data_IF_433183593758
#
_entry.id   IF_433183593758
#
_cell.length_a   1.000
_cell.length_b   1.000
_cell.length_c   1.000
_cell.angle_alpha   90.00
_cell.angle_beta   90.00
_cell.angle_gamma   90.00
#
_symmetry.space_group_name_H-M   'P 1'
#
loop_
_entity.id
_entity.type
_entity.pdbx_description
1 polymer ?
#
# COMPACT_ATOMS: atom_id res chain seq x y z
N UNK A 1 13.18 21.47 21.10
CA UNK A 1 13.07 20.04 20.40
C UNK A 1 13.28 19.76 19.22
N UNK A 2 14.03 18.76 18.90
CA UNK A 2 14.71 18.52 17.82
C UNK A 2 14.19 17.46 16.88
N UNK A 3 14.29 17.52 15.55
CA UNK A 3 14.15 15.93 14.71
C UNK A 3 14.33 14.80 15.09
N UNK A 4 13.88 13.93 15.63
CA UNK A 4 14.12 12.58 15.72
C UNK A 4 15.13 11.68 14.56
N UNK A 5 15.81 10.88 14.72
CA UNK A 5 16.31 10.34 13.89
C UNK A 5 15.48 9.26 12.78
N UNK A 6 13.93 8.89 13.04
CA UNK A 6 12.69 9.02 12.13
C UNK A 6 12.00 10.09 11.49
N UNK A 7 12.54 10.86 11.64
CA UNK A 7 11.85 12.49 10.89
C UNK A 7 13.41 12.42 10.12
N UNK A 8 14.41 12.55 10.36
CA UNK A 8 15.41 12.48 9.17
C UNK A 8 15.06 11.14 7.98
N UNK A 9 15.22 10.42 8.50
CA UNK A 9 14.99 9.16 7.70
C UNK A 9 13.32 9.56 6.64
N UNK A 10 12.74 9.63 7.26
CA UNK A 10 11.37 10.16 6.38
C UNK A 10 11.69 11.28 5.53
N UNK A 11 12.52 12.30 6.16
CA UNK A 11 13.01 13.39 4.64
C UNK A 11 13.54 13.23 3.85
N UNK A 12 14.61 12.39 4.18
CA UNK A 12 15.43 12.02 3.20
C UNK A 12 14.53 10.98 2.37
N UNK A 13 13.81 9.66 2.51
CA UNK A 13 13.54 8.93 1.51
C UNK A 13 12.20 9.59 0.70
N UNK A 14 11.60 10.62 1.48
CA UNK A 14 9.95 11.55 1.06
C UNK A 14 11.30 12.63 -0.18
N UNK A 15 11.36 13.27 0.34
CA UNK A 15 13.14 14.77 0.00
C UNK A 15 13.34 13.70 -1.39
N UNK A 16 14.27 12.47 -1.55
CA UNK A 16 15.05 11.72 -2.44
C UNK A 16 13.93 11.51 -3.37
N UNK A 17 12.99 10.70 -3.01
CA UNK A 17 11.96 10.74 -3.79
C UNK A 17 11.04 11.41 -4.80
N UNK A 18 11.32 12.33 -4.03
CA UNK A 18 10.13 13.73 -4.95
C UNK A 18 11.99 14.37 -6.12
N UNK A 19 12.65 14.50 -5.40
CA UNK A 19 13.72 14.86 -6.75
C UNK A 19 13.90 13.88 -7.55
N UNK A 20 13.95 12.62 -7.37
CA UNK A 20 13.80 11.43 -8.42
C UNK A 20 12.42 11.62 -9.30
N UNK A 21 11.63 12.09 -8.54
CA UNK A 21 10.34 12.29 -9.49
C UNK A 21 9.77 13.49 -10.25
N UNK A 22 11.23 14.50 -9.82
CA UNK A 22 11.49 15.49 -10.93
C UNK A 22 12.56 15.39 -12.06
N UNK A 23 13.31 14.32 -11.45
CA UNK A 23 13.96 14.35 -12.68
C UNK A 23 13.32 12.93 -13.82
N UNK A 24 12.99 12.19 -13.42
CA UNK A 24 12.00 11.32 -13.91
C UNK A 24 10.84 11.51 -14.68
N UNK A 25 9.77 12.75 -14.12
CA UNK A 25 8.96 12.52 -14.82
C UNK A 25 7.70 12.45 -14.54
N UNK A 26 6.34 13.12 -13.95
CA UNK A 26 5.19 12.18 -13.66
C UNK A 26 4.55 10.94 -14.82
N UNK A 27 5.16 11.58 -15.73
CA UNK A 27 4.72 10.27 -17.39
C UNK A 27 5.21 9.16 -17.02
N UNK A 28 6.69 9.31 -16.74
CA UNK A 28 7.20 7.88 -16.36
C UNK A 28 6.97 7.09 -15.32
N UNK A 29 6.66 7.72 -13.88
CA UNK A 29 6.12 7.61 -13.10
C UNK A 29 5.32 6.45 -12.95
N UNK A 30 4.21 7.43 -13.53
CA UNK A 30 2.48 6.64 -13.59
C UNK A 30 2.43 5.57 -14.30
N UNK A 31 3.41 5.41 -16.11
CA UNK A 31 3.35 4.34 -16.21
C UNK A 31 4.88 2.85 -16.36
N UNK A 32 5.38 3.38 -15.17
CA UNK A 32 6.16 2.16 -14.58
C UNK A 32 4.88 1.71 -13.19
N UNK A 33 4.21 2.33 -12.94
CA UNK A 33 3.38 1.72 -11.95
C UNK A 33 2.11 0.85 -12.96
N UNK A 34 2.09 1.60 -14.18
CA UNK A 34 1.37 0.29 -14.79
C UNK A 34 1.71 -0.58 -15.26
N UNK A 35 3.34 -1.18 -15.54
CA UNK A 35 4.35 -1.95 -15.91
C UNK A 35 3.81 -2.40 -14.68
N UNK A 36 3.79 -2.46 -13.56
CA UNK A 36 3.91 -2.88 -12.49
C UNK A 36 2.55 -4.20 -12.28
N UNK A 37 1.53 -3.21 -12.82
CA UNK A 37 -0.39 -3.87 -12.97
C UNK A 37 0.02 -4.35 -14.28
N UNK A 38 0.53 -4.49 -14.91
CA UNK A 38 0.52 -5.45 -16.63
C UNK A 38 1.14 -6.88 -16.09
N UNK A 39 2.37 -6.56 -15.11
CA UNK A 39 2.77 -7.68 -14.42
C UNK A 39 2.09 -8.44 -13.91
N UNK A 40 1.40 -8.03 -12.99
CA UNK A 40 0.30 -8.81 -12.31
C UNK A 40 -0.91 -9.41 -12.48
N UNK A 41 -1.35 -9.09 -13.96
CA UNK A 41 -2.34 -9.17 -14.97
C UNK A 41 -1.96 -10.57 -16.05
N UNK A 42 -0.20 -10.30 -16.25
CA UNK A 42 0.56 -10.99 -17.14
C UNK A 42 0.92 -13.07 -16.44
N UNK A 43 0.79 -12.60 -15.45
CA UNK A 43 1.21 -13.65 -14.35
C UNK A 43 -0.27 -14.00 -14.02
N UNK A 44 -0.99 -13.13 -13.83
CA UNK A 44 -2.76 -14.31 -13.40
C UNK A 44 -2.97 -14.83 -14.69
N UNK A 45 -3.08 -13.95 -16.07
CA UNK A 45 -3.13 -14.73 -17.24
C UNK A 45 -2.28 -16.22 -18.00
N UNK A 46 -1.17 -15.68 -17.99
CA UNK A 46 -0.20 -16.39 -18.94
C UNK A 46 0.62 -17.58 -17.72
N UNK A 47 0.38 -17.74 -16.07
CA UNK A 47 1.76 -18.47 -15.40
C UNK A 47 0.96 -19.70 -15.50
N UNK A 48 0.28 -20.17 -15.80
CA UNK A 48 -0.35 -21.31 -15.30
C UNK A 48 -0.21 -22.43 -17.03
N UNK A 49 -0.74 -21.71 -18.02
CA UNK A 49 -0.24 -22.21 -19.57
C UNK A 49 1.18 -22.55 -20.09
N UNK A 50 2.00 -21.86 -19.21
CA UNK A 50 3.65 -21.85 -19.56
C UNK A 50 3.92 -22.64 -18.67
N UNK A 51 3.57 -22.43 -17.46
CA UNK A 51 4.57 -23.00 -16.48
C UNK A 51 4.23 -24.44 -17.08
N UNK A 52 2.93 -25.13 -17.54
CA UNK A 52 2.69 -26.42 -18.01
C UNK A 52 3.61 -26.62 -19.28
N UNK A 53 3.37 -25.70 -20.23
CA UNK A 53 4.67 -25.70 -21.52
C UNK A 53 6.24 -25.90 -20.72
N UNK A 54 6.59 -25.65 -20.25
CA UNK A 54 7.97 -25.78 -19.16
C UNK A 54 7.87 -26.30 -18.42
N UNK A 55 7.09 -27.60 -18.24
CA UNK A 55 7.06 -28.62 -17.08
C UNK A 55 8.01 -29.72 -17.74
N UNK A 56 7.95 -29.84 -19.15
CA UNK A 56 8.68 -30.63 -19.92
C UNK A 56 10.46 -30.52 -19.71
N UNK A 57 10.64 -29.06 -20.44
CA UNK A 57 11.65 -29.03 -20.00
C UNK A 57 13.07 -28.76 -18.97
N UNK A 58 11.94 -28.05 -18.00
CA UNK A 58 12.40 -27.87 -17.14
C UNK A 58 12.79 -29.95 -16.22
N UNK A 59 11.29 -30.39 -16.33
CA UNK A 59 11.80 -31.85 -15.46
C UNK A 59 11.21 -31.62 -14.30
N UNK A 60 10.86 -30.12 -13.46
CA UNK A 60 9.83 -30.43 -12.39
C UNK A 60 8.94 -29.09 -12.61
N UNK A 61 8.11 -29.40 -11.57
CA UNK A 61 6.69 -28.46 -11.59
C UNK A 61 7.04 -27.39 -11.18
N UNK A 62 7.83 -27.49 -10.27
CA UNK A 62 7.88 -26.11 -9.14
C UNK A 62 9.12 -25.20 -10.18
N UNK A 63 10.19 -25.60 -10.66
CA UNK A 63 11.27 -25.25 -11.53
C UNK A 63 10.78 -24.26 -12.57
N UNK A 64 9.01 -24.97 -13.11
CA UNK A 64 8.84 -24.97 -14.36
C UNK A 64 8.00 -23.64 -13.97
N UNK A 65 7.02 -23.77 -13.15
CA UNK A 65 6.00 -21.88 -12.34
C UNK A 65 6.76 -21.10 -12.24
N UNK A 66 8.25 -21.57 -11.91
CA UNK A 66 9.25 -20.22 -11.10
C UNK A 66 9.66 -19.44 -12.06
N UNK A 67 10.08 -20.15 -13.12
CA UNK A 67 10.40 -19.94 -14.28
C UNK A 67 9.76 -19.31 -15.12
N UNK A 68 8.64 -19.91 -15.20
CA UNK A 68 7.16 -19.27 -15.81
C UNK A 68 7.06 -17.48 -15.22
N UNK A 69 6.59 -17.87 -13.91
CA UNK A 69 6.92 -16.05 -13.16
C UNK A 69 8.00 -15.22 -13.97
N UNK A 70 9.10 -15.67 -13.81
CA UNK A 70 10.13 -15.44 -14.21
C UNK A 70 10.21 -14.11 -15.53
N UNK A 71 9.83 -15.13 -16.29
CA UNK A 71 9.83 -14.81 -18.05
C UNK A 71 8.61 -13.98 -17.97
N UNK A 72 7.63 -14.32 -17.72
CA UNK A 72 6.33 -12.83 -17.80
C UNK A 72 6.56 -12.06 -17.21
N UNK A 73 6.98 -11.40 -15.93
CA UNK A 73 7.74 -10.65 -14.69
C UNK A 73 8.41 -9.99 -15.46
N UNK A 74 9.38 -10.67 -15.78
CA UNK A 74 10.96 -10.07 -16.30
C UNK A 74 10.56 -9.39 -18.31
N UNK A 75 10.16 -9.80 -18.87
CA UNK A 75 9.68 -9.61 -20.35
C UNK A 75 8.89 -8.35 -20.18
N UNK A 76 7.21 -8.43 -19.25
CA UNK A 76 6.89 -7.57 -19.48
C UNK A 76 7.48 -6.23 -18.49
N UNK A 77 8.08 -6.00 -17.51
CA UNK A 77 8.76 -5.65 -17.01
C UNK A 77 9.58 -4.57 -17.36
N UNK A 78 10.38 -5.58 -18.14
CA UNK A 78 11.36 -4.78 -19.14
C UNK A 78 10.82 -4.40 -20.82
N UNK A 79 9.69 -4.68 -21.22
CA UNK A 79 8.83 -3.55 -22.31
C UNK A 79 8.38 -3.06 -22.11
N UNK A 80 7.64 -2.45 -20.36
CA UNK A 80 6.73 -1.76 -19.94
C UNK A 80 7.66 -0.64 -19.60
N UNK A 81 9.15 -0.99 -18.98
CA UNK A 81 10.42 0.26 -18.73
C UNK A 81 10.63 0.80 -19.86
N UNK A 82 10.89 -0.15 -21.13
CA UNK A 82 11.18 0.80 -22.04
C UNK A 82 10.10 1.75 -22.83
N UNK A 83 8.86 1.60 -22.53
CA UNK A 83 7.83 2.40 -23.03
C UNK A 83 7.82 3.44 -22.23
N UNK A 84 7.67 3.60 -21.16
CA UNK A 84 7.59 4.74 -20.16
C UNK A 84 8.64 5.16 -19.88
N UNK A 85 9.64 4.85 -20.41
CA UNK A 85 11.00 6.01 -20.84
C UNK A 85 11.23 6.61 -21.91
N UNK A 86 10.32 5.95 -22.88
CA UNK A 86 10.71 6.24 -24.21
C UNK A 86 9.16 7.35 -24.47
N UNK A 87 8.25 6.74 -23.90
CA UNK A 87 7.00 8.39 -23.66
C UNK A 87 7.58 9.72 -22.41
N UNK A 88 8.03 8.88 -21.14
CA UNK A 88 8.37 10.33 -20.46
C UNK A 88 9.96 10.86 -21.23
N UNK A 89 10.61 10.33 -22.03
CA UNK A 89 11.23 11.58 -22.43
C UNK A 89 10.96 12.76 -23.09
N UNK A 90 10.03 11.90 -24.89
CA UNK A 90 9.30 12.62 -25.06
C UNK A 90 8.30 13.77 -24.63
N UNK A 91 7.60 13.45 -23.46
CA UNK A 91 6.69 14.55 -23.08
C UNK A 91 7.87 15.77 -22.36
N UNK A 92 9.02 15.03 -21.39
CA UNK A 92 9.81 16.42 -21.14
C UNK A 92 10.45 17.21 -21.99
N UNK A 93 10.88 16.41 -22.98
CA UNK A 93 11.60 16.99 -24.36
C UNK A 93 10.18 18.56 -24.98
N UNK A 94 8.82 18.11 -24.70
CA UNK A 94 8.09 19.10 -25.11
C UNK A 94 7.67 20.08 -24.50
N UNK A 95 6.92 20.90 -24.59
CA UNK A 95 6.54 22.48 -24.10
C UNK A 95 5.88 22.30 -22.86
N UNK A 96 5.17 20.98 -22.85
CA UNK A 96 4.79 20.22 -20.89
C UNK A 96 5.58 20.14 -20.08
N UNK A 97 7.00 19.85 -20.81
CA UNK A 97 8.12 19.33 -19.75
C UNK A 97 8.52 19.98 -18.42
N UNK A 98 7.55 21.40 -18.14
CA UNK A 98 7.73 21.81 -16.68
C UNK A 98 6.87 21.26 -16.03
N UNK A 99 5.67 21.11 -16.99
CA UNK A 99 4.37 20.49 -16.16
C UNK A 99 4.72 19.15 -15.29
N UNK A 100 4.84 18.45 -16.52
CA UNK A 100 5.62 16.86 -16.11
C UNK A 100 6.00 16.82 -14.97
N UNK A 101 7.48 17.43 -14.58
CA UNK A 101 8.39 17.32 -14.22
C UNK A 101 8.04 17.98 -12.16
N UNK A 102 6.81 19.49 -12.30
CA UNK A 102 6.22 19.45 -11.55
C UNK A 102 5.36 18.42 -10.44
N UNK A 103 4.69 17.69 -11.62
CA UNK A 103 3.60 16.85 -11.20
C UNK A 103 4.59 15.35 -10.83
N UNK A 104 6.09 15.61 -11.16
CA UNK A 104 6.35 14.41 -10.89
C UNK A 104 6.93 14.21 -9.56
N UNK A 105 7.37 15.92 -9.34
CA UNK A 105 7.65 16.25 -7.92
C UNK A 105 6.99 15.96 -6.44
N UNK A 106 5.42 16.15 -6.89
CA UNK A 106 4.65 15.56 -6.06
C UNK A 106 3.93 14.21 -6.00
N UNK A 107 4.18 13.43 -7.48
CA UNK A 107 4.05 12.08 -7.12
C UNK A 107 4.95 11.28 -6.46
N UNK A 108 6.29 11.96 -6.65
CA UNK A 108 7.55 11.51 -6.51
C UNK A 108 7.59 11.66 -4.63
N UNK A 109 7.14 12.56 -3.98
CA UNK A 109 7.24 12.99 -3.09
C UNK A 109 6.04 12.25 -2.38
N UNK A 110 4.38 11.97 -2.77
CA UNK A 110 3.58 11.49 -2.50
C UNK A 110 4.05 9.26 -2.32
N UNK A 111 4.78 9.19 -3.34
CA UNK A 111 4.85 7.68 -3.70
C UNK A 111 6.37 7.42 -2.47
N UNK A 112 7.28 8.69 -2.48
CA UNK A 112 8.41 8.65 -0.92
C UNK A 112 7.60 8.47 0.21
N UNK A 113 6.55 8.90 0.45
CA UNK A 113 5.61 8.95 1.82
C UNK A 113 5.17 7.78 2.04
N UNK A 114 4.53 6.90 1.42
CA UNK A 114 3.91 5.54 1.07
C UNK A 114 5.43 4.36 0.84
N UNK A 115 6.57 4.61 0.47
CA UNK A 115 7.18 3.77 0.96
C UNK A 115 7.90 3.77 2.19
N UNK A 116 8.06 5.06 2.76
CA UNK A 116 9.17 5.67 4.07
C UNK A 116 8.06 4.75 5.14
N UNK A 117 6.35 4.87 5.12
CA UNK A 117 5.24 4.35 5.74
C UNK A 117 5.73 2.85 5.49
N UNK A 118 6.07 2.60 4.65
CA UNK A 118 5.84 0.69 4.31
C UNK A 118 7.20 0.23 5.38
N UNK A 119 8.17 1.32 4.94
CA UNK A 119 9.54 0.85 5.83
C UNK A 119 9.72 1.03 7.15
N UNK A 120 8.98 2.16 7.39
CA UNK A 120 9.03 1.96 9.10
C UNK A 120 7.78 1.10 9.78
N UNK A 121 6.88 0.26 8.66
CA UNK A 121 6.02 -0.66 9.60
C UNK A 121 6.72 -1.81 9.81
N UNK A 122 7.78 -2.27 8.67
CA UNK A 122 8.53 -3.36 8.87
C UNK A 122 9.30 -2.90 9.76
N UNK A 123 10.10 -2.10 10.03
CA UNK A 123 11.20 -1.76 10.85
C UNK A 123 10.65 -2.16 12.87
N UNK A 124 9.32 -1.77 12.99
CA UNK A 124 8.17 -2.17 13.98
C UNK A 124 8.08 -3.78 14.04
N UNK A 125 7.34 -3.67 13.22
CA UNK A 125 7.50 -5.00 12.82
C UNK A 125 8.81 -6.19 13.53
N UNK A 126 9.35 -5.68 13.16
CA UNK A 126 11.04 -6.38 13.06
C UNK A 126 11.48 -6.06 14.70
N UNK A 127 11.68 -4.80 15.12
CA UNK A 127 11.76 -4.51 16.43
C UNK A 127 10.50 -5.45 17.30
N UNK A 128 9.24 -5.22 16.92
CA UNK A 128 8.06 -6.08 17.94
C UNK A 128 8.36 -7.06 17.68
N UNK A 129 8.57 -8.36 16.66
CA UNK A 129 8.72 -9.54 16.82
C UNK A 129 10.05 -9.81 17.60
N UNK A 130 11.31 -9.13 17.22
CA UNK A 130 12.69 -9.62 17.73
C UNK A 130 12.52 -9.13 19.83
N UNK A 131 11.92 -8.05 19.75
CA UNK A 131 12.13 -7.56 21.40
C UNK A 131 11.05 -8.04 22.26
N UNK A 132 9.97 -8.79 22.00
CA UNK A 132 8.87 -9.75 22.49
C UNK A 132 7.56 -8.75 22.64
N UNK A 133 7.16 -7.77 21.80
CA UNK A 133 6.01 -7.33 21.58
C UNK A 133 5.94 -5.74 22.38
N UNK A 134 5.18 -5.15 22.28
CA UNK A 134 4.80 -3.62 22.59
C UNK A 134 5.12 -3.01 23.90
N UNK A 135 4.85 -3.59 24.85
CA UNK A 135 6.05 -3.60 26.21
C UNK A 135 7.14 -3.19 26.79
N UNK A 136 7.74 -3.52 25.52
CA UNK A 136 9.51 -2.95 25.45
C UNK A 136 9.79 -1.89 24.32
N UNK A 137 8.46 -0.86 23.98
CA UNK A 137 8.88 0.07 23.04
C UNK A 137 10.00 1.18 23.29
N UNK A 138 11.44 1.29 22.36
CA UNK A 138 12.61 1.96 22.93
C UNK A 138 11.99 3.82 23.09
N UNK A 139 12.57 4.57 23.63
CA UNK A 139 11.60 5.99 24.24
C UNK A 139 12.39 7.04 22.43
N UNK A 140 12.87 6.78 21.80
CA UNK A 140 12.95 7.31 20.48
C UNK A 140 11.42 7.15 19.81
N UNK A 141 10.48 6.03 19.93
CA UNK A 141 8.59 5.60 19.58
C UNK A 141 7.79 6.47 20.64
N UNK A 142 8.13 5.97 22.04
CA UNK A 142 7.49 6.72 22.87
C UNK A 142 7.36 8.76 22.57
N UNK A 143 8.24 8.83 22.40
CA UNK A 143 8.48 10.59 22.26
C UNK A 143 7.83 10.93 21.41
N UNK A 144 7.07 10.41 19.90
CA UNK A 144 7.03 10.66 18.60
C UNK A 144 5.50 11.13 19.10
N UNK A 145 5.55 12.69 18.45
CA UNK A 145 3.68 13.17 18.24
C UNK A 145 3.09 12.37 17.49
N UNK A 146 3.62 11.21 16.41
CA UNK A 146 2.61 10.77 15.57
C UNK A 146 2.23 9.22 16.37
N UNK A 147 2.73 9.07 17.74
CA UNK A 147 2.82 7.68 18.07
C UNK A 147 1.02 7.64 18.67
N UNK A 148 0.67 8.73 19.39
CA UNK A 148 -0.80 8.59 20.39
C UNK A 148 -1.81 8.33 19.05
N UNK A 149 -1.68 8.91 17.75
CA UNK A 149 -2.57 8.48 16.44
C UNK A 149 -2.56 7.40 15.98
N UNK A 150 -1.17 6.94 15.91
CA UNK A 150 -1.25 5.38 15.24
C UNK A 150 -1.26 4.55 16.45
N UNK A 151 -0.94 4.43 17.43
CA UNK A 151 -1.94 3.53 18.55
C UNK A 151 -3.21 3.58 18.90
N UNK A 152 -3.84 4.85 18.88
CA UNK A 152 -5.21 4.71 18.80
C UNK A 152 -6.32 3.94 17.65
N UNK A 153 -5.23 4.35 16.52
CA UNK A 153 -6.37 3.44 15.26
C UNK A 153 -5.99 1.91 15.24
N UNK A 154 -4.20 1.60 16.02
CA UNK A 154 -3.78 -0.23 15.96
C UNK A 154 -5.03 -0.74 16.95
N UNK A 155 -5.23 0.12 18.15
CA UNK A 155 -6.20 -0.42 19.30
C UNK A 155 -7.45 -0.71 18.48
N UNK A 156 -8.15 0.20 17.51
CA UNK A 156 -9.39 -0.19 17.52
C UNK A 156 -9.41 -1.42 16.06
N UNK A 157 -8.39 -1.54 15.30
CA UNK A 157 -8.21 -2.63 14.63
C UNK A 157 -7.80 -3.90 15.56
N UNK A 158 -7.03 -3.65 16.26
CA UNK A 158 -7.09 -4.73 17.47
C UNK A 158 -8.53 -5.18 18.16
N UNK A 159 -9.12 -4.51 18.00
CA UNK A 159 -10.59 -4.53 19.06
C UNK A 159 -11.35 -5.41 17.86
N UNK A 160 -11.84 -4.38 16.65
CA UNK A 160 -12.10 -5.34 15.25
C UNK A 160 -11.83 -6.79 15.00
N UNK A 161 -10.41 -6.92 14.57
CA UNK A 161 -9.82 -8.17 14.74
C UNK A 161 -10.38 -9.11 16.00
N UNK A 162 -10.16 -8.85 17.17
CA UNK A 162 -10.75 -10.06 17.75
C UNK A 162 -12.24 -10.11 17.81
N UNK A 163 -13.12 -8.94 17.69
CA UNK A 163 -14.27 -9.50 17.46
C UNK A 163 -14.72 -10.50 16.36
N UNK A 164 -14.01 -10.06 15.02
CA UNK A 164 -14.42 -11.21 14.12
C UNK A 164 -13.67 -12.30 14.39
N UNK A 165 -12.70 -13.09 15.14
CA UNK A 165 -11.97 -13.85 15.76
C UNK A 165 -13.07 -14.72 16.90
N UNK A 166 -13.74 -13.76 16.95
CA UNK A 166 -14.98 -14.25 18.07
C UNK A 166 -16.37 -14.53 17.50
N UNK A 167 -16.34 -14.31 16.52
CA UNK A 167 -18.12 -14.57 15.24
C UNK A 167 -19.00 -13.55 15.99
N UNK A 168 -18.06 -12.04 16.83
CA UNK A 168 -19.17 -11.04 16.67
C UNK A 168 -19.21 -10.37 15.52
N UNK A 169 -21.07 -9.67 15.90
CA UNK A 169 -21.19 -8.45 14.66
C UNK A 169 -20.41 -7.44 14.79
N UNK A 170 -19.92 -7.18 13.68
CA UNK A 170 -18.78 -6.07 13.14
C UNK A 170 -19.18 -4.68 14.26
N UNK A 171 -20.17 -4.66 13.79
CA UNK A 171 -20.90 -3.42 14.79
C UNK A 171 -22.29 -3.76 16.01
N UNK A 172 -21.83 -3.14 17.24
CA UNK A 172 -22.74 -3.20 17.98
C UNK A 172 -23.90 -3.90 17.74
N UNK A 173 -24.93 -4.10 18.50
CA UNK A 173 -26.90 -4.18 18.55
C UNK A 173 -26.87 -3.23 18.29
N UNK A 174 -28.28 -2.77 16.69
CA UNK A 174 -28.44 -1.18 17.20
C UNK A 174 -29.14 -1.07 18.16
N UNK A 175 -28.94 -0.38 19.53
CA UNK A 175 -29.59 0.14 20.33
C UNK A 175 -30.48 1.14 20.59
N UNK A 176 -30.64 1.75 19.70
CA UNK A 176 -30.96 3.35 19.35
C UNK A 176 -31.68 3.15 17.97
N UNK A 177 -32.90 2.61 17.76
CA UNK A 177 -34.17 2.81 16.78
C UNK A 177 -35.04 1.99 17.96
N UNK A 178 -35.62 3.50 17.87
CA UNK A 178 -37.10 3.06 18.91
C UNK A 178 -37.40 1.79 18.34
N UNK A 179 -38.35 1.10 19.34
CA UNK A 179 -39.04 0.16 18.80
C UNK A 179 -40.35 0.57 18.43
N UNK A 180 -40.48 0.06 17.11
CA UNK A 180 -41.71 0.33 16.63
C UNK A 180 -42.97 0.15 17.05
N UNK A 181 -42.35 -0.92 17.85
CA UNK A 181 -44.17 -1.16 19.15
C UNK A 181 -44.21 0.32 19.94
N UNK A 182 -43.55 1.20 20.36
CA UNK A 182 -43.79 2.38 20.96
C UNK A 182 -44.85 3.21 19.70
N UNK A 183 -44.35 3.42 18.85
CA UNK A 183 -45.40 4.13 18.08
C UNK A 183 -46.72 3.71 17.92
N UNK A 184 -46.78 1.86 17.23
CA UNK A 184 -47.89 1.10 17.43
C UNK A 184 -48.98 1.60 18.55
N UNK A 185 -48.34 1.70 19.87
CA UNK A 185 -49.13 1.81 20.65
C UNK A 185 -49.39 3.11 21.17
N UNK A 186 -48.88 4.32 20.63
CA UNK A 186 -49.44 5.43 20.98
C UNK A 186 -50.77 5.70 19.17
N UNK A 187 -50.49 5.00 18.79
CA UNK A 187 -51.49 5.47 17.46
C UNK A 187 -52.93 4.70 17.36
N UNK A 188 -52.69 3.52 18.79
CA UNK A 188 -53.84 3.06 18.76
C UNK A 188 -54.83 3.77 20.06
N UNK A 189 -53.88 5.00 21.10
CA UNK A 189 -54.66 5.30 22.36
C UNK A 189 -55.21 6.90 21.73
N UNK A 190 -54.46 6.93 21.05
CA UNK A 190 -55.22 8.72 19.77
C UNK A 190 -56.67 8.28 18.75
N UNK A 191 -56.85 6.62 19.10
CA UNK A 191 -58.24 6.38 18.03
C UNK A 191 -59.53 6.01 19.08
N UNK A 192 -59.63 5.79 20.51
CA UNK A 192 -60.36 5.99 20.99
C UNK A 192 -61.02 7.12 21.61
#
# INVERSE_FOLDING_TARGET
MGLTALDILVLLVVGGAAVMGVLRGFVTEVLSLFAWVAIVFGVKLFHAPLALWLTGPVGTVTGAAVLAFALISGVTYFAGRMVANALGSRTRDSILGPVDRALGLGFGALKGLILATLGFLVVVMLTDTMRGGPSRRPEWLTQSRTYPLLNATSASMADFIDRRRKGQPAFGPRTDLPSSDATAANVSEARR
#
